data_IF_248045991870
#
_entry.id   IF_248045991870
#
_cell.length_a   1.000
_cell.length_b   1.000
_cell.length_c   1.000
_cell.angle_alpha   90.00
_cell.angle_beta   90.00
_cell.angle_gamma   90.00
#
_symmetry.space_group_name_H-M   'P 1'
#
loop_
_entity.id
_entity.type
_entity.pdbx_description
1 polymer ?
#
# COMPACT_ATOMS: atom_id res chain seq x y z
N UNK A 1 11.92 5.75 13.89
CA UNK A 1 11.44 5.69 12.39
C UNK A 1 10.28 5.12 12.95
N UNK A 2 9.55 6.62 11.84
CA UNK A 2 8.09 6.05 11.45
C UNK A 2 8.02 5.59 10.10
N UNK A 3 7.97 4.75 9.35
CA UNK A 3 8.05 3.64 8.22
C UNK A 3 6.89 3.94 7.89
N UNK A 4 7.37 4.79 6.32
CA UNK A 4 6.64 4.81 5.37
C UNK A 4 6.42 3.71 3.95
N UNK A 5 7.65 2.62 3.75
CA UNK A 5 8.16 2.22 3.23
C UNK A 5 7.99 0.50 4.10
N UNK A 6 6.50 -0.23 2.72
CA UNK A 6 6.39 -1.51 3.02
C UNK A 6 8.26 -2.48 3.37
N UNK A 7 7.70 -3.51 4.16
CA UNK A 7 8.65 -3.78 4.92
C UNK A 7 9.63 -3.54 5.88
N UNK A 8 9.67 -1.75 6.11
CA UNK A 8 10.37 -0.96 6.86
C UNK A 8 11.86 -1.15 6.94
N UNK A 9 12.48 -1.64 5.41
CA UNK A 9 13.98 -1.66 5.36
C UNK A 9 15.04 -0.22 6.01
N UNK A 10 15.26 0.01 6.69
CA UNK A 10 16.32 0.73 7.18
C UNK A 10 16.84 1.65 6.32
N UNK A 11 17.69 1.01 5.63
CA UNK A 11 18.55 1.64 4.41
C UNK A 11 17.70 2.07 3.67
N UNK A 12 16.44 1.81 3.11
CA UNK A 12 15.89 3.08 2.39
C UNK A 12 15.33 4.29 2.72
N UNK A 13 14.94 4.27 4.04
CA UNK A 13 13.91 5.29 4.71
C UNK A 13 14.93 6.05 4.92
N UNK A 14 14.69 7.02 4.25
CA UNK A 14 15.71 8.60 4.42
C UNK A 14 17.09 8.19 3.59
N UNK A 15 17.62 7.13 2.94
CA UNK A 15 18.44 6.66 2.60
C UNK A 15 19.55 6.32 3.41
N UNK A 16 18.82 5.74 4.79
CA UNK A 16 19.37 5.00 5.96
C UNK A 16 20.24 5.89 6.27
N UNK A 17 20.45 7.20 7.34
CA UNK A 17 21.44 8.03 7.41
C UNK A 17 22.12 7.24 8.71
N UNK A 18 21.36 7.14 8.94
CA UNK A 18 21.78 6.02 10.97
C UNK A 18 22.60 4.66 10.62
N UNK A 19 22.02 3.86 9.63
CA UNK A 19 22.60 2.55 9.29
C UNK A 19 23.55 2.63 8.44
N UNK A 20 24.13 1.02 8.51
CA UNK A 20 25.09 0.73 7.59
C UNK A 20 24.55 0.89 6.08
N UNK A 21 25.63 1.02 4.90
CA UNK A 21 25.22 1.00 3.89
C UNK A 21 26.02 0.14 2.96
N UNK A 22 25.07 -1.09 2.89
CA UNK A 22 26.08 -2.66 1.76
C UNK A 22 26.49 -1.76 0.70
N UNK A 23 26.11 -1.16 -0.02
CA UNK A 23 26.51 -0.42 -1.80
C UNK A 23 28.16 0.39 -1.49
N UNK A 24 28.90 0.03 -2.69
CA UNK A 24 29.75 0.68 -2.96
C UNK A 24 30.33 2.03 -3.65
N UNK A 25 31.04 2.28 -3.92
CA UNK A 25 31.15 3.19 -4.82
C UNK A 25 31.58 2.19 -6.35
N UNK A 26 31.94 0.71 -6.46
CA UNK A 26 31.37 0.17 -7.41
C UNK A 26 30.14 0.26 -7.69
N UNK A 27 29.38 -0.65 -7.10
CA UNK A 27 28.06 0.03 -7.14
C UNK A 27 27.36 0.73 -7.70
N UNK A 28 27.65 2.57 -7.94
CA UNK A 28 27.44 3.41 -7.95
C UNK A 28 27.86 3.79 -9.18
N UNK A 29 29.14 2.83 -9.88
CA UNK A 29 29.64 3.46 -11.10
C UNK A 29 29.00 2.17 -11.84
N UNK A 30 28.52 0.96 -11.33
CA UNK A 30 27.97 0.15 -12.19
C UNK A 30 26.27 0.99 -12.03
N UNK A 31 26.01 1.45 -11.98
CA UNK A 31 24.14 2.38 -11.98
C UNK A 31 24.84 2.93 -13.18
N UNK A 32 25.81 3.59 -13.37
CA UNK A 32 25.85 5.15 -14.07
C UNK A 32 26.08 3.83 -15.36
N UNK A 33 26.93 3.24 -15.38
CA UNK A 33 27.21 2.54 -16.93
C UNK A 33 26.34 1.52 -16.99
N UNK A 34 24.99 1.14 -16.28
CA UNK A 34 23.68 0.27 -16.60
C UNK A 34 22.89 1.24 -17.63
N UNK A 35 22.84 2.13 -16.99
CA UNK A 35 21.71 3.27 -17.40
C UNK A 35 22.03 4.06 -18.50
N UNK A 36 23.62 4.22 -19.00
CA UNK A 36 24.39 5.00 -19.56
C UNK A 36 24.18 6.92 -19.29
N UNK A 37 24.37 6.96 -18.22
CA UNK A 37 24.66 8.26 -17.35
C UNK A 37 25.65 9.08 -17.57
N UNK A 38 26.73 8.52 -18.05
CA UNK A 38 28.04 9.47 -17.99
C UNK A 38 27.89 10.68 -18.56
N UNK A 39 27.57 10.92 -19.58
CA UNK A 39 27.18 12.27 -20.44
C UNK A 39 25.91 12.77 -19.97
N UNK A 40 25.35 12.23 -19.02
CA UNK A 40 24.00 13.07 -18.86
C UNK A 40 24.22 13.82 -17.07
N UNK A 41 25.14 12.95 -16.44
CA UNK A 41 25.36 13.80 -15.25
C UNK A 41 26.63 14.90 -14.95
N UNK A 42 26.27 15.74 -14.54
CA UNK A 42 27.28 16.59 -14.05
C UNK A 42 28.75 16.46 -13.63
N UNK A 43 29.43 17.29 -14.32
CA UNK A 43 31.37 16.82 -14.21
C UNK A 43 31.60 16.67 -12.94
N UNK A 44 30.97 17.39 -11.57
CA UNK A 44 31.36 17.40 -10.43
C UNK A 44 31.34 15.98 -9.94
N UNK A 45 30.00 15.56 -10.05
CA UNK A 45 29.61 13.64 -9.38
C UNK A 45 30.37 13.15 -10.40
N UNK A 46 30.38 13.18 -11.63
CA UNK A 46 31.19 12.65 -12.07
C UNK A 46 32.65 11.96 -11.93
N UNK A 47 33.55 13.16 -11.43
CA UNK A 47 34.59 13.36 -10.37
C UNK A 47 34.60 12.92 -9.35
N UNK A 48 33.63 12.84 -8.23
CA UNK A 48 33.56 12.05 -6.88
C UNK A 48 33.25 10.84 -7.14
N UNK A 49 32.22 10.50 -8.32
CA UNK A 49 32.59 8.72 -8.68
C UNK A 49 33.77 8.26 -8.88
N UNK A 50 34.40 8.51 -9.59
CA UNK A 50 35.52 8.39 -10.57
C UNK A 50 36.80 8.31 -9.14
N UNK A 51 37.13 9.36 -8.52
CA UNK A 51 37.59 9.39 -7.05
C UNK A 51 36.93 8.20 -6.45
N UNK A 52 35.93 7.87 -5.84
CA UNK A 52 35.31 6.74 -4.96
C UNK A 52 36.27 5.98 -5.66
N UNK A 53 35.90 5.30 -6.57
CA UNK A 53 36.36 3.94 -7.50
C UNK A 53 37.81 4.16 -7.32
N UNK A 54 38.73 4.90 -7.81
CA UNK A 54 39.89 4.84 -7.61
C UNK A 54 40.35 4.94 -5.74
N UNK A 55 39.27 5.08 -5.15
CA UNK A 55 39.72 5.05 -3.14
C UNK A 55 40.31 6.05 -2.64
N UNK A 56 40.13 7.12 -3.76
CA UNK A 56 41.09 8.42 -3.34
C UNK A 56 39.96 9.04 -2.03
N UNK A 57 38.26 9.11 -2.15
CA UNK A 57 37.83 8.65 -1.19
C UNK A 57 36.90 7.65 -0.29
N UNK A 58 36.91 7.75 0.98
CA UNK A 58 36.15 6.41 1.53
C UNK A 58 34.56 6.77 1.30
N UNK A 59 34.60 4.86 1.08
CA UNK A 59 33.04 4.46 1.14
C UNK A 59 32.45 4.75 2.21
N UNK A 60 31.23 4.62 2.05
CA UNK A 60 30.67 5.14 3.15
C UNK A 60 30.33 4.13 4.04
N UNK A 61 29.84 3.72 5.28
CA UNK A 61 30.20 3.06 6.33
C UNK A 61 29.50 2.14 6.41
N UNK A 62 30.39 0.70 6.44
CA UNK A 62 29.82 -0.24 6.51
C UNK A 62 29.21 -1.06 7.67
N UNK A 63 29.14 -2.08 7.87
CA UNK A 63 28.38 -2.91 8.83
C UNK A 63 29.94 -3.51 9.46
N UNK A 64 29.68 -2.91 10.86
CA UNK A 64 30.61 -3.23 11.78
C UNK A 64 31.96 -2.12 11.91
N UNK A 65 31.54 -0.64 11.67
CA UNK A 65 31.87 0.34 11.28
C UNK A 65 31.92 0.86 12.60
N UNK A 66 32.87 1.02 13.58
CA UNK A 66 32.56 2.11 15.04
C UNK A 66 31.81 3.14 15.00
N UNK A 67 31.88 3.98 13.71
CA UNK A 67 30.72 5.28 14.60
C UNK A 67 29.22 4.48 14.10
N UNK A 68 28.69 3.23 14.15
CA UNK A 68 27.56 2.48 15.14
C UNK A 68 27.79 2.04 15.91
N UNK A 69 29.19 1.89 16.96
CA UNK A 69 28.89 1.79 17.81
C UNK A 69 28.20 1.79 19.34
N UNK A 70 27.82 3.18 19.08
CA UNK A 70 26.65 3.63 20.15
C UNK A 70 25.48 3.83 19.28
N UNK A 71 25.12 3.75 18.60
CA UNK A 71 24.11 4.17 17.28
C UNK A 71 22.81 3.18 17.81
N UNK A 72 21.19 3.25 17.96
CA UNK A 72 20.47 2.26 17.94
C UNK A 72 18.82 3.09 17.33
N UNK A 73 18.63 2.11 16.54
CA UNK A 73 17.63 2.51 15.48
C UNK A 73 16.29 1.70 15.67
N UNK A 74 15.44 2.26 16.20
CA UNK A 74 13.92 1.59 16.13
C UNK A 74 12.73 1.63 15.46
N UNK A 75 12.11 0.62 14.66
CA UNK A 75 10.52 0.85 14.10
C UNK A 75 9.87 1.48 15.23
N UNK A 76 9.24 2.57 15.24
CA UNK A 76 8.04 3.38 16.51
C UNK A 76 6.57 3.20 15.75
N UNK A 77 6.39 3.06 14.50
CA UNK A 77 5.25 3.16 13.75
C UNK A 77 5.58 2.39 12.17
N UNK A 78 5.00 1.61 11.71
CA UNK A 78 4.76 1.19 10.41
C UNK A 78 3.78 0.28 9.83
N UNK A 79 3.21 -0.21 8.96
CA UNK A 79 1.91 -0.62 8.64
C UNK A 79 1.79 -1.77 9.50
N UNK A 80 3.09 -2.58 9.94
CA UNK A 80 2.18 -3.64 11.22
C UNK A 80 1.92 -3.08 12.04
N UNK A 81 2.24 -2.38 12.48
CA UNK A 81 1.87 -2.00 13.94
C UNK A 81 0.18 -1.41 13.89
N UNK A 82 0.06 -0.93 12.72
CA UNK A 82 -1.49 -0.16 12.28
C UNK A 82 -2.21 -1.00 12.12
N UNK A 83 -1.79 -2.15 11.16
CA UNK A 83 -2.45 -3.39 11.12
C UNK A 83 -2.99 -4.26 12.22
N UNK A 84 -1.99 -4.44 13.14
CA UNK A 84 -1.93 -5.28 14.75
C UNK A 84 -2.73 -4.55 15.64
N UNK A 85 -2.82 -2.97 15.74
CA UNK A 85 -3.58 -2.14 16.28
C UNK A 85 -5.54 -2.06 15.52
N UNK A 86 -5.80 -2.24 14.54
CA UNK A 86 -6.97 -3.25 13.76
C UNK A 86 -7.29 -4.07 14.13
N UNK A 87 -6.26 -5.07 14.65
CA UNK A 87 -6.84 -6.55 14.82
C UNK A 87 -7.09 -6.94 15.77
N UNK A 88 -6.82 -6.07 16.88
CA UNK A 88 -6.68 -5.89 18.35
C UNK A 88 -8.25 -5.53 18.01
N UNK A 89 -8.63 -4.04 17.56
CA UNK A 89 -9.91 -3.60 17.21
C UNK A 89 -11.32 -4.57 16.85
N UNK A 90 -10.69 -5.17 15.68
CA UNK A 90 -11.85 -5.98 15.18
C UNK A 90 -12.21 -7.03 16.41
N UNK A 91 -11.35 -8.00 17.20
CA UNK A 91 -11.35 -8.71 18.12
C UNK A 91 -12.40 -7.97 19.45
N UNK A 92 -12.33 -6.92 20.13
CA UNK A 92 -12.92 -6.28 20.76
C UNK A 92 -14.02 -6.16 20.21
N UNK A 93 -14.74 -5.59 18.76
CA UNK A 93 -16.00 -5.86 18.31
C UNK A 93 -16.41 -7.25 18.44
N UNK A 94 -15.64 -8.19 18.49
CA UNK A 94 -16.09 -9.75 18.47
C UNK A 94 -16.13 -10.84 17.07
N UNK A 95 -14.88 -9.82 16.30
CA UNK A 95 -14.86 -10.53 15.09
C UNK A 95 -13.81 -11.58 15.68
N UNK A 96 -13.72 -12.51 14.21
CA UNK A 96 -12.80 -13.90 14.24
C UNK A 96 -11.55 -12.93 13.24
N UNK A 97 -10.62 -11.85 13.83
CA UNK A 97 -9.59 -10.97 13.39
C UNK A 97 -8.30 -11.86 12.99
N UNK A 98 -8.27 -11.81 11.38
CA UNK A 98 -6.71 -12.45 11.68
C UNK A 98 -5.91 -11.17 10.50
N UNK A 99 -4.69 -11.03 11.00
CA UNK A 99 -3.32 -10.08 9.90
C UNK A 99 -3.17 -11.37 9.22
N UNK A 100 -3.40 -11.38 7.58
CA UNK A 100 -2.53 -12.03 6.72
C UNK A 100 -1.31 -11.82 6.57
N UNK A 101 -1.05 -10.66 6.33
CA UNK A 101 0.25 -10.38 5.55
C UNK A 101 0.32 -8.41 5.35
N UNK A 102 1.47 -8.29 5.79
CA UNK A 102 1.85 -6.35 5.76
C UNK A 102 2.92 -6.10 4.36
N UNK A 103 2.81 -6.79 3.37
CA UNK A 103 3.50 -7.05 2.66
C UNK A 103 2.96 -7.17 0.85
N UNK A 104 1.30 -6.13 1.39
CA UNK A 104 0.63 -6.39 -0.11
C UNK A 104 1.55 -5.39 -0.86
N UNK A 105 1.98 -6.46 -2.20
CA UNK A 105 2.52 -4.88 -3.46
C UNK A 105 1.52 -5.53 -4.73
N UNK A 106 1.75 -4.85 -5.66
CA UNK A 106 1.24 -4.92 -6.76
C UNK A 106 -0.02 -3.97 -7.29
N UNK A 107 -0.90 -4.80 -8.45
CA UNK A 107 -1.53 -3.94 -9.19
C UNK A 107 -2.86 -3.63 -8.68
N UNK A 108 -3.51 -2.62 -7.78
CA UNK A 108 -4.77 -2.64 -6.97
C UNK A 108 -5.95 -3.48 -7.48
N UNK A 109 -6.32 -3.16 -8.55
CA UNK A 109 -7.64 -4.55 -9.19
C UNK A 109 -7.14 -5.75 -8.96
N UNK A 110 -6.00 -6.08 -9.38
CA UNK A 110 -5.53 -7.71 -9.38
C UNK A 110 -5.65 -8.68 -7.34
N UNK A 111 -4.92 -7.24 -6.72
CA UNK A 111 -5.59 -7.52 -5.29
C UNK A 111 -6.71 -7.44 -4.52
N UNK A 112 -7.37 -6.45 -5.39
CA UNK A 112 -8.98 -6.84 -5.09
C UNK A 112 -9.80 -8.26 -5.20
N UNK A 113 -9.25 -8.64 -6.49
CA UNK A 113 -10.01 -10.22 -7.04
C UNK A 113 -9.58 -11.07 -5.34
N UNK A 114 -7.80 -10.79 -5.19
CA UNK A 114 -7.35 -11.92 -3.69
C UNK A 114 -8.43 -11.97 -2.75
N UNK A 115 -8.23 -10.12 -2.31
CA UNK A 115 -9.89 -9.80 -1.35
C UNK A 115 -10.99 -10.75 -1.40
N UNK A 116 -11.42 -10.64 -2.41
CA UNK A 116 -12.72 -11.15 -3.08
C UNK A 116 -12.88 -12.83 -2.94
N UNK A 117 -11.60 -13.27 -3.18
CA UNK A 117 -11.31 -14.66 -3.37
C UNK A 117 -11.45 -15.31 -2.05
N UNK A 118 -10.77 -14.64 -0.87
CA UNK A 118 -10.43 -14.40 0.21
C UNK A 118 -11.72 -14.53 1.42
N UNK A 119 -12.96 -13.53 1.01
CA UNK A 119 -14.15 -13.57 1.51
C UNK A 119 -15.48 -14.74 1.02
N UNK A 120 -14.98 -15.25 -0.48
CA UNK A 120 -15.45 -16.16 -0.43
C UNK A 120 -15.26 -18.02 0.10
N UNK A 121 -13.99 -17.56 0.10
CA UNK A 121 -13.52 -18.85 1.02
C UNK A 121 -14.02 -19.02 2.57
N UNK A 122 -13.86 -17.77 3.50
CA UNK A 122 -14.46 -17.59 4.71
C UNK A 122 -15.83 -17.99 4.37
N UNK A 123 -16.71 -17.33 3.69
CA UNK A 123 -18.12 -17.69 3.71
C UNK A 123 -18.40 -19.04 2.85
N UNK A 124 -17.74 -20.08 2.52
CA UNK A 124 -17.71 -21.25 1.99
C UNK A 124 -17.57 -22.07 3.13
N UNK A 125 -16.29 -22.28 3.35
CA UNK A 125 -15.82 -23.23 4.24
C UNK A 125 -15.49 -22.64 5.53
N UNK A 126 -15.76 -21.07 6.11
CA UNK A 126 -14.54 -20.66 7.07
C UNK A 126 -13.43 -20.77 7.34
N UNK A 127 -12.57 -20.84 6.58
CA UNK A 127 -11.56 -20.30 6.66
C UNK A 127 -10.86 -19.12 5.94
N UNK A 128 -9.78 -18.59 6.49
CA UNK A 128 -8.64 -19.17 7.68
C UNK A 128 -9.77 -18.70 9.14
N UNK A 129 -10.78 -17.90 8.72
CA UNK A 129 -11.25 -17.39 9.86
C UNK A 129 -12.89 -17.46 9.64
N UNK A 130 -13.85 -18.16 10.51
CA UNK A 130 -15.11 -18.53 10.95
C UNK A 130 -15.67 -16.90 10.95
N UNK A 131 -17.08 -17.34 10.72
CA UNK A 131 -17.65 -15.71 10.37
C UNK A 131 -18.76 -16.08 11.87
N UNK A 132 -18.45 -14.42 12.68
CA UNK A 132 -18.32 -13.25 12.02
C UNK A 132 -16.41 -12.74 11.84
N UNK A 133 -16.24 -12.67 10.81
CA UNK A 133 -14.91 -12.57 10.33
C UNK A 133 -14.27 -11.44 9.80
N UNK A 134 -12.65 -10.70 10.19
CA UNK A 134 -11.83 -9.61 9.89
C UNK A 134 -10.30 -9.93 9.25
N UNK A 135 -10.76 -10.06 8.09
CA UNK A 135 -9.38 -10.23 7.14
C UNK A 135 -8.83 -9.18 7.26
N UNK A 136 -7.39 -8.79 8.15
CA UNK A 136 -6.89 -7.88 7.88
C UNK A 136 -5.28 -7.35 6.43
N UNK A 137 -5.40 -7.11 5.83
CA UNK A 137 -3.86 -7.14 4.68
C UNK A 137 -3.25 -5.37 4.79
N UNK A 138 -2.57 -5.36 4.88
CA UNK A 138 -1.06 -3.92 4.52
C UNK A 138 -0.07 -4.09 3.76
N UNK A 139 0.00 -2.80 3.42
CA UNK A 139 1.25 -3.05 2.22
C UNK A 139 0.77 -1.36 1.34
N UNK A 140 1.28 -1.73 0.22
CA UNK A 140 1.09 -0.30 -1.25
C UNK A 140 0.85 -0.98 -2.20
N UNK A 141 -0.36 -0.55 -2.78
CA UNK A 141 -0.81 -0.80 -3.94
C UNK A 141 -0.07 -0.03 -4.92
N UNK A 142 -0.14 0.06 -6.34
CA UNK A 142 0.04 0.73 -7.44
C UNK A 142 -1.31 0.59 -8.41
N UNK A 143 -1.62 1.73 -9.30
CA UNK A 143 -2.46 1.80 -10.22
C UNK A 143 -1.65 1.96 -11.67
N UNK A 144 -1.06 0.97 -12.77
CA UNK A 144 -0.80 1.56 -14.02
C UNK A 144 -1.90 2.77 -14.49
N UNK A 145 -1.34 3.68 -14.88
CA UNK A 145 -2.10 4.64 -15.45
C UNK A 145 -2.37 4.40 -16.90
N UNK A 146 -3.28 4.80 -17.65
CA UNK A 146 -3.36 4.78 -19.23
C UNK A 146 -3.11 6.44 -19.42
N UNK A 147 -3.24 6.35 -20.87
CA UNK A 147 -2.84 8.15 -21.64
C UNK A 147 -3.63 8.92 -20.79
N UNK A 148 -5.19 8.98 -20.25
CA UNK A 148 -6.22 9.50 -20.32
C UNK A 148 -7.10 9.16 -18.97
N UNK A 149 -6.17 9.04 -17.52
CA UNK A 149 -7.17 8.55 -16.78
C UNK A 149 -7.79 9.09 -16.12
N UNK A 150 -9.07 8.65 -15.61
CA UNK A 150 -10.02 9.28 -14.51
C UNK A 150 -9.84 9.90 -13.36
N UNK A 151 -10.75 10.37 -12.34
CA UNK A 151 -10.49 10.15 -11.22
C UNK A 151 -10.34 9.05 -10.40
N UNK A 152 -9.42 8.97 -9.35
CA UNK A 152 -9.27 7.91 -8.10
C UNK A 152 -8.19 7.74 -7.80
N UNK A 153 -7.72 6.80 -7.01
CA UNK A 153 -6.60 6.25 -6.12
C UNK A 153 -6.67 4.45 -5.96
N UNK A 154 -5.24 3.94 -5.43
CA UNK A 154 -4.94 2.97 -5.49
C UNK A 154 -6.12 2.26 -4.53
N UNK A 155 -6.77 3.00 -3.68
CA UNK A 155 -7.31 2.04 -2.69
C UNK A 155 -8.98 2.45 -3.18
N UNK A 156 -9.16 3.38 -3.80
CA UNK A 156 -10.31 3.16 -4.71
C UNK A 156 -10.84 2.27 -5.67
N UNK A 157 -9.26 2.66 -6.65
CA UNK A 157 -9.66 1.22 -7.64
C UNK A 157 -9.66 -0.22 -6.67
N UNK A 158 -8.93 -0.58 -5.76
CA UNK A 158 -9.41 -1.27 -5.28
C UNK A 158 -10.61 -1.75 -4.95
N UNK A 159 -11.15 -1.07 -4.15
CA UNK A 159 -12.92 -1.15 -3.67
C UNK A 159 -13.70 -1.35 -4.92
N UNK A 160 -13.52 -0.22 -6.19
CA UNK A 160 -14.69 -0.80 -7.28
C UNK A 160 -14.37 -1.98 -7.76
N UNK A 161 -13.10 -2.59 -8.16
CA UNK A 161 -12.91 -3.86 -8.32
C UNK A 161 -13.42 -4.92 -7.32
N UNK A 162 -13.06 -4.91 -6.07
CA UNK A 162 -13.84 -5.44 -5.19
C UNK A 162 -15.42 -5.34 -5.26
N UNK A 163 -16.32 -4.34 -5.26
CA UNK A 163 -17.61 -4.13 -5.35
C UNK A 163 -18.00 -5.62 -6.65
N UNK A 164 -17.42 -5.03 -7.71
CA UNK A 164 -17.63 -5.85 -8.76
C UNK A 164 -17.85 -7.27 -8.44
N UNK A 165 -16.81 -7.66 -7.87
CA UNK A 165 -16.71 -9.18 -7.22
C UNK A 165 -17.61 -9.53 -5.91
N UNK A 166 -18.03 -8.87 -5.07
CA UNK A 166 -18.66 -9.15 -4.19
C UNK A 166 -20.48 -8.47 -4.53
N UNK A 167 -20.64 -7.77 -5.68
CA UNK A 167 -22.21 -7.96 -5.92
C UNK A 167 -23.37 -8.90 -5.67
N UNK A 168 -23.99 -7.99 -4.80
CA UNK A 168 -25.08 -8.93 -4.57
C UNK A 168 -24.97 -10.02 -3.40
N UNK A 169 -23.81 -10.15 -2.38
CA UNK A 169 -23.84 -10.41 -1.50
C UNK A 169 -24.45 -9.09 -0.33
N UNK A 170 -24.78 -10.04 0.54
CA UNK A 170 -25.42 -10.13 2.10
C UNK A 170 -24.61 -9.65 3.14
N UNK A 171 -23.30 -10.41 3.18
CA UNK A 171 -22.67 -10.80 3.86
C UNK A 171 -21.10 -10.01 4.18
N UNK A 172 -20.87 -9.80 2.91
CA UNK A 172 -19.31 -9.41 2.78
C UNK A 172 -19.23 -7.85 2.58
N UNK A 173 -17.99 -7.11 3.15
CA UNK A 173 -17.83 -6.15 2.82
C UNK A 173 -16.64 -5.57 3.02
N UNK A 174 -15.80 -4.41 2.12
CA UNK A 174 -14.46 -4.37 1.69
C UNK A 174 -13.86 -3.16 2.02
N UNK A 175 -13.09 -2.52 2.76
CA UNK A 175 -12.56 -1.26 2.70
C UNK A 175 -10.96 -1.32 2.23
N UNK A 176 -10.49 -0.36 1.86
CA UNK A 176 -9.23 -0.42 1.43
C UNK A 176 -9.10 1.04 1.81
N UNK A 177 -8.07 1.36 2.43
CA UNK A 177 -7.42 2.98 2.90
C UNK A 177 -6.23 3.32 2.96
N UNK A 178 -5.56 4.21 2.17
CA UNK A 178 -4.16 5.22 2.87
C UNK A 178 -4.31 5.60 4.03
N UNK A 179 -3.28 5.35 4.77
CA UNK A 179 -3.36 5.79 6.29
C UNK A 179 -2.91 6.98 6.73
N UNK A 180 -2.57 7.71 5.58
CA UNK A 180 -2.44 9.07 5.17
C UNK A 180 -3.50 9.93 5.23
N UNK A 181 -4.52 9.55 4.95
CA UNK A 181 -5.95 10.10 4.40
C UNK A 181 -6.26 10.33 2.88
N UNK A 182 -5.63 10.29 2.19
CA UNK A 182 -5.36 10.78 0.75
C UNK A 182 -5.11 9.64 -0.43
N UNK A 183 -5.74 9.04 -1.26
CA UNK A 183 -5.77 7.96 -2.04
C UNK A 183 -6.03 8.52 -3.38
N UNK A 184 -4.90 9.23 -4.33
CA UNK A 184 -5.05 9.98 -5.92
C UNK A 184 -4.79 11.23 -5.39
N UNK A 185 -5.70 11.46 -6.68
CA UNK A 185 -5.63 13.21 -6.32
C UNK A 185 -6.63 13.74 -6.56
N UNK A 186 -7.58 13.00 -4.77
CA UNK A 186 -8.58 12.92 -4.29
C UNK A 186 -9.01 14.03 -2.30
N UNK A 187 -9.57 13.69 -2.26
CA UNK A 187 -10.46 14.37 -1.10
C UNK A 187 -10.61 13.16 -0.41
N UNK A 188 -10.12 11.61 -0.75
CA UNK A 188 -10.91 10.62 0.33
C UNK A 188 -9.43 9.68 0.69
N UNK A 189 -9.05 8.96 1.49
CA UNK A 189 -8.08 7.71 1.47
C UNK A 189 -8.50 6.52 1.72
N UNK A 190 -9.69 6.61 0.54
CA UNK A 190 -9.69 5.31 -0.30
C UNK A 190 -11.74 4.81 -0.45
N UNK A 191 -11.94 3.52 -0.07
CA UNK A 191 -13.27 3.19 -0.38
C UNK A 191 -13.96 2.10 0.94
N UNK A 192 -15.05 2.01 0.43
CA UNK A 192 -15.86 0.69 1.72
C UNK A 192 -16.94 0.68 1.11
N UNK A 193 -16.90 -0.73 0.84
CA UNK A 193 -17.84 -0.96 -0.59
C UNK A 193 -18.74 -2.72 -0.37
N UNK A 194 -19.83 -2.84 -0.22
CA UNK A 194 -20.67 -3.86 -0.24
C UNK A 194 -21.20 -4.60 -1.23
N UNK A 195 -22.15 -5.30 -1.24
CA UNK A 195 -22.83 -5.91 -2.57
C UNK A 195 -24.15 -4.97 -2.90
N UNK A 196 -24.03 -4.49 -2.41
CA UNK A 196 -25.12 -3.12 -2.77
C UNK A 196 -24.40 -1.99 -4.20
N UNK A 197 -23.01 -1.60 -3.53
CA UNK A 197 -22.21 -0.57 -4.12
C UNK A 197 -22.76 -0.56 -5.84
N UNK A 198 -22.59 -1.38 -6.48
CA UNK A 198 -22.52 -1.92 -8.10
C UNK A 198 -23.96 -1.30 -8.39
N UNK A 199 -25.10 -1.78 -7.82
CA UNK A 199 -26.50 -1.70 -7.63
C UNK A 199 -26.67 -0.07 -7.66
N UNK A 200 -26.37 0.60 -6.66
CA UNK A 200 -26.42 1.99 -6.20
C UNK A 200 -26.00 2.62 -7.12
N UNK A 201 -24.60 2.43 -8.06
CA UNK A 201 -23.80 3.22 -9.11
C UNK A 201 -24.74 2.74 -10.51
N UNK A 202 -25.30 1.78 -10.67
CA UNK A 202 -25.87 1.62 -12.14
C UNK A 202 -27.15 2.72 -11.55
N UNK A 203 -28.01 2.58 -10.88
CA UNK A 203 -28.86 3.63 -10.31
C UNK A 203 -28.67 5.15 -10.53
N UNK A 204 -27.65 5.13 -10.07
CA UNK A 204 -26.98 6.17 -10.38
C UNK A 204 -26.53 6.80 -11.67
N UNK A 205 -26.49 5.83 -12.96
CA UNK A 205 -25.82 5.74 -14.24
C UNK A 205 -24.35 5.51 -14.54
N UNK A 206 -23.99 5.06 -13.26
CA UNK A 206 -22.19 4.83 -13.48
C UNK A 206 -21.91 2.98 -13.34
N UNK A 207 -21.66 2.79 -14.56
CA UNK A 207 -21.53 1.33 -14.79
C UNK A 207 -19.80 1.33 -14.05
N UNK A 208 -19.66 0.57 -13.10
CA UNK A 208 -18.18 0.30 -12.27
C UNK A 208 -17.31 -0.12 -12.70
N UNK A 209 -17.78 -0.96 -14.05
CA UNK A 209 -17.17 -2.29 -14.88
C UNK A 209 -16.29 -0.77 -15.54
N UNK A 210 -17.49 0.11 -16.33
CA UNK A 210 -16.40 1.06 -17.49
C UNK A 210 -15.76 2.19 -16.49
N UNK A 211 -15.84 2.49 -15.31
CA UNK A 211 -15.45 3.86 -14.84
C UNK A 211 -14.07 2.68 -13.96
N UNK A 212 -14.25 1.65 -13.85
CA UNK A 212 -12.62 0.79 -13.19
C UNK A 212 -11.68 0.75 -14.48
N UNK A 213 -12.10 0.59 -15.51
CA UNK A 213 -11.00 0.57 -16.96
C UNK A 213 -10.54 1.76 -17.49
N UNK A 214 -10.96 2.99 -17.00
CA UNK A 214 -10.98 4.32 -17.00
C UNK A 214 -10.11 5.16 -15.89
N UNK A 215 -9.76 4.41 -14.74
CA UNK A 215 -9.29 4.92 -13.46
C UNK A 215 -10.02 5.72 -12.75
N UNK A 216 -11.53 5.70 -13.42
CA UNK A 216 -12.37 6.92 -12.61
C UNK A 216 -12.79 6.08 -11.52
N UNK A 217 -12.76 5.83 -10.06
CA UNK A 217 -13.11 5.08 -9.51
C UNK A 217 -14.01 5.81 -8.54
N UNK A 218 -13.60 7.36 -8.15
CA UNK A 218 -14.39 8.23 -7.49
C UNK A 218 -15.23 8.52 -7.26
N UNK A 219 -15.77 8.94 -8.43
CA UNK A 219 -17.54 9.24 -8.88
C UNK A 219 -18.36 7.77 -8.76
N UNK A 220 -17.90 7.28 -8.92
CA UNK A 220 -19.00 6.02 -8.59
C UNK A 220 -18.99 5.86 -6.73
N UNK A 221 -17.68 5.56 -6.14
CA UNK A 221 -17.81 5.65 -4.88
C UNK A 221 -18.05 6.70 -4.17
N UNK A 222 -18.35 7.89 -4.72
CA UNK A 222 -18.87 9.40 -4.27
C UNK A 222 -20.60 9.27 -4.52
N UNK A 223 -21.08 8.36 -5.52
CA UNK A 223 -22.35 8.71 -5.78
C UNK A 223 -22.78 7.13 -4.58
N UNK A 224 -22.48 6.33 -4.24
CA UNK A 224 -22.36 5.09 -3.83
C UNK A 224 -22.75 5.55 -2.17
N UNK A 225 -22.04 6.40 -1.94
CA UNK A 225 -21.34 7.10 -0.52
C UNK A 225 -20.15 5.86 0.38
N UNK A 226 -19.53 5.26 -0.28
CA UNK A 226 -18.60 4.17 -0.44
C UNK A 226 -17.05 4.97 -0.08
N UNK A 227 -16.92 6.24 -0.24
CA UNK A 227 -15.67 6.70 0.21
C UNK A 227 -15.53 7.10 1.61
N UNK A 228 -14.27 6.82 1.62
CA UNK A 228 -13.47 6.94 2.97
C UNK A 228 -13.01 8.54 3.11
N UNK A 229 -13.59 9.11 3.86
CA UNK A 229 -13.04 10.76 4.14
C UNK A 229 -12.37 10.70 5.57
N UNK A 230 -11.29 10.57 6.02
CA UNK A 230 -11.06 11.11 7.00
C UNK A 230 -10.18 12.65 7.54
N UNK A 231 -9.92 12.78 6.25
CA UNK A 231 -9.59 13.93 6.72
C UNK A 231 -7.58 13.36 6.42
N UNK A 232 -6.57 14.89 6.65
CA UNK A 232 -5.27 15.04 6.51
C UNK A 232 -5.38 14.19 8.15
N UNK A 233 -4.47 12.59 7.68
CA UNK A 233 -3.99 12.26 9.30
C UNK A 233 -2.59 12.44 10.15
N UNK A 234 -2.11 13.46 9.80
CA UNK A 234 -0.46 13.70 9.72
C UNK A 234 0.23 12.40 10.00
N UNK A 235 -0.01 11.23 9.72
CA UNK A 235 1.06 10.32 9.64
C UNK A 235 0.63 9.54 8.10
N UNK A 236 1.67 8.65 7.80
CA UNK A 236 1.71 7.80 6.63
C UNK A 236 2.62 6.30 7.31
N UNK A 237 2.07 5.12 7.03
CA UNK A 237 2.55 4.11 7.53
C UNK A 237 2.00 3.07 6.17
N UNK A 238 1.43 3.67 4.58
CA UNK A 238 0.93 2.68 3.80
C UNK A 238 -0.78 2.38 3.79
N UNK A 239 -0.80 1.33 3.05
CA UNK A 239 -2.28 1.19 3.18
C UNK A 239 -3.06 0.20 4.26
N UNK A 240 -3.98 0.14 4.40
CA UNK A 240 -4.59 -0.94 5.25
C UNK A 240 -5.83 -1.69 4.04
N UNK A 241 -6.05 -3.14 4.03
CA UNK A 241 -7.49 -3.55 3.47
C UNK A 241 -8.16 -4.30 4.41
N UNK A 242 -9.74 -4.34 4.61
CA UNK A 242 -10.19 -5.16 5.57
C UNK A 242 -11.21 -6.16 4.75
N UNK A 243 -11.34 -7.09 4.73
CA UNK A 243 -12.28 -7.95 4.77
C UNK A 243 -13.18 -8.63 5.49
N UNK A 244 -14.42 -7.97 5.76
CA UNK A 244 -15.43 -8.31 6.52
C UNK A 244 -16.36 -9.49 5.87
N UNK A 245 -16.83 -10.14 6.76
CA UNK A 245 -17.71 -11.46 6.72
C UNK A 245 -18.57 -11.84 7.68
N UNK A 246 -19.58 -11.40 7.54
CA UNK A 246 -20.53 -11.38 9.04
C UNK A 246 -21.27 -13.10 8.84
N UNK A 247 -21.68 -12.91 10.49
CA UNK A 247 -22.30 -14.35 10.52
C UNK A 247 -23.71 -14.51 9.70
N UNK A 248 -24.29 -15.69 9.86
CA UNK A 248 -25.90 -16.25 8.91
C UNK A 248 -26.50 -15.64 9.82
#
# INVERSE_FOLDING_TARGET
VLSDVVGSPLDVIASGPTVPDSSTWADAWAVVEKYALAEALPAAVMARLRAGVRGEVPDTPKAGDPIFDRATTQIVGDNRVAALAACRRAQELGYHALLLTTYVEGEAREVAKLAVALAREVVASGQPAPAPACLILGGETTVTLGSAPGTGGRNQELALAAALGIAGSERITIASLATDGSDGPTDSAGGLVDGATVRLGEASGLDAGAMLRRHDAYPTLRATGDLLVSGPTQTNVNDLIFVWVEAE
#
